data_IF_001191461599
#
_entry.id   IF_001191461599
#
_cell.length_a   1.000
_cell.length_b   1.000
_cell.length_c   1.000
_cell.angle_alpha   90.00
_cell.angle_beta   90.00
_cell.angle_gamma   90.00
#
_symmetry.space_group_name_H-M   'P 1'
#
loop_
_entity.id
_entity.type
_entity.pdbx_description
1 polymer ?
#
# COMPACT_ATOMS: atom_id res chain seq x y z
N UNK A 1 38.45 -0.59 76.15
CA UNK A 1 38.06 -2.11 75.78
C UNK A 1 36.53 -1.85 75.68
N UNK A 2 35.80 -2.13 74.39
CA UNK A 2 34.44 -2.33 73.85
C UNK A 2 34.27 -2.50 72.68
N UNK A 3 33.81 -3.54 72.15
CA UNK A 3 33.87 -4.10 71.19
C UNK A 3 32.03 -3.69 70.50
N UNK A 4 31.96 -2.93 69.75
CA UNK A 4 30.36 -2.66 69.05
C UNK A 4 30.14 -3.89 67.84
N UNK A 5 29.57 -4.44 67.74
CA UNK A 5 28.70 -5.38 67.56
C UNK A 5 27.99 -4.95 65.94
N UNK A 6 28.70 -5.03 64.63
CA UNK A 6 27.62 -4.60 63.92
C UNK A 6 26.70 -5.19 63.57
N UNK A 7 24.84 -5.05 63.82
CA UNK A 7 24.20 -6.07 63.05
C UNK A 7 24.56 -6.04 61.54
N UNK A 8 23.93 -6.99 61.06
CA UNK A 8 23.83 -7.37 59.59
C UNK A 8 22.24 -7.16 59.27
N UNK A 9 21.56 -6.32 59.04
CA UNK A 9 20.10 -5.81 58.40
C UNK A 9 20.47 -7.15 57.21
N UNK A 10 19.51 -7.49 56.62
CA UNK A 10 18.72 -7.99 55.28
C UNK A 10 18.68 -7.00 54.45
N UNK A 11 18.96 -7.35 53.21
CA UNK A 11 18.25 -6.21 52.45
C UNK A 11 17.04 -6.36 52.10
N UNK A 12 16.14 -4.93 51.38
CA UNK A 12 15.06 -4.70 51.53
C UNK A 12 14.40 -6.27 50.10
N UNK A 13 13.49 -6.63 50.70
CA UNK A 13 12.34 -7.56 49.44
C UNK A 13 12.53 -6.72 48.71
N UNK A 14 13.03 -6.99 46.87
CA UNK A 14 12.86 -6.78 45.66
C UNK A 14 11.36 -6.78 45.59
N UNK A 15 10.87 -4.85 45.18
CA UNK A 15 9.85 -5.09 44.37
C UNK A 15 9.67 -6.15 42.99
N UNK A 16 8.41 -6.68 42.99
CA UNK A 16 8.44 -7.35 41.60
C UNK A 16 8.49 -6.64 40.77
N UNK A 17 9.26 -7.03 39.66
CA UNK A 17 9.69 -6.44 38.44
C UNK A 17 8.13 -6.88 37.59
N UNK A 18 7.73 -6.21 37.03
CA UNK A 18 7.00 -6.32 36.07
C UNK A 18 7.60 -6.79 34.79
N UNK A 19 7.18 -8.55 34.49
CA UNK A 19 7.48 -9.64 33.29
C UNK A 19 7.11 -8.71 32.27
N UNK A 20 7.77 -7.66 31.57
CA UNK A 20 7.44 -7.27 29.91
C UNK A 20 7.65 -8.53 29.45
N UNK A 21 6.60 -9.20 29.06
CA UNK A 21 6.90 -10.45 28.25
C UNK A 21 7.64 -10.75 27.47
N UNK A 22 8.49 -11.49 27.39
CA UNK A 22 10.05 -11.97 26.32
C UNK A 22 9.73 -11.97 25.03
N UNK A 23 9.28 -10.29 24.43
CA UNK A 23 9.08 -10.94 23.25
C UNK A 23 10.55 -11.64 22.49
N UNK A 24 9.86 -12.99 22.00
CA UNK A 24 10.99 -13.93 21.59
C UNK A 24 11.48 -12.92 20.53
N UNK A 25 12.57 -12.43 20.38
CA UNK A 25 13.67 -11.98 19.31
C UNK A 25 14.01 -12.63 18.45
N UNK A 26 12.91 -12.92 17.66
CA UNK A 26 13.43 -13.48 15.87
C UNK A 26 14.51 -12.84 15.08
N UNK A 27 15.75 -13.62 15.85
CA UNK A 27 17.64 -13.16 15.50
C UNK A 27 17.48 -13.50 13.64
N UNK A 28 16.56 -13.90 13.08
CA UNK A 28 16.78 -13.94 11.45
C UNK A 28 16.22 -12.91 10.43
N UNK A 29 16.62 -13.04 9.29
CA UNK A 29 16.01 -11.98 8.52
C UNK A 29 14.45 -11.65 8.45
N UNK A 30 14.04 -10.45 8.30
CA UNK A 30 12.33 -10.72 8.26
C UNK A 30 11.58 -11.37 7.69
N UNK A 31 12.39 -11.12 5.70
CA UNK A 31 11.98 -12.23 4.93
C UNK A 31 12.73 -13.62 5.01
N UNK A 32 12.07 -14.88 4.75
CA UNK A 32 12.91 -15.70 4.61
C UNK A 32 12.96 -16.32 3.32
N UNK A 33 14.00 -17.16 2.95
CA UNK A 33 13.91 -17.84 1.64
C UNK A 33 12.85 -18.68 1.18
N UNK A 34 12.16 -19.13 1.99
CA UNK A 34 10.76 -19.49 1.30
C UNK A 34 9.68 -18.22 0.90
N UNK A 35 9.72 -16.97 1.55
CA UNK A 35 8.97 -15.92 1.08
C UNK A 35 9.36 -15.17 -0.66
N UNK A 36 10.74 -15.76 -0.52
CA UNK A 36 11.65 -15.08 -1.58
C UNK A 36 11.64 -16.28 -2.64
N UNK A 37 11.55 -17.19 -2.46
CA UNK A 37 10.59 -18.46 -3.57
C UNK A 37 9.66 -18.57 -3.85
N UNK A 38 8.34 -18.03 -3.05
CA UNK A 38 7.29 -17.58 -3.58
C UNK A 38 7.12 -16.39 -4.31
N UNK A 39 8.06 -15.24 -4.18
CA UNK A 39 8.18 -14.10 -5.00
C UNK A 39 8.68 -14.37 -5.96
N UNK A 40 9.61 -15.17 -6.27
CA UNK A 40 10.49 -15.41 -7.94
C UNK A 40 9.67 -16.12 -8.65
N UNK A 41 8.86 -17.30 -8.15
CA UNK A 41 8.37 -18.24 -8.70
C UNK A 41 6.78 -17.30 -9.30
N UNK A 42 6.26 -16.68 -8.63
CA UNK A 42 5.48 -15.55 -9.00
C UNK A 42 5.48 -14.77 -9.72
N UNK A 43 6.66 -14.04 -9.70
CA UNK A 43 6.82 -12.82 -10.22
C UNK A 43 7.92 -13.52 -12.14
N UNK A 44 8.16 -14.37 -12.06
CA UNK A 44 8.66 -15.26 -13.57
C UNK A 44 7.37 -15.62 -14.12
N UNK A 45 6.81 -16.07 -13.37
CA UNK A 45 5.35 -16.95 -14.00
C UNK A 45 4.66 -15.96 -14.87
N UNK A 46 3.92 -14.71 -14.00
CA UNK A 46 3.71 -13.42 -14.49
C UNK A 46 4.00 -13.06 -15.47
N UNK A 47 5.15 -12.84 -15.35
CA UNK A 47 6.06 -12.23 -16.52
C UNK A 47 6.69 -12.85 -17.64
N UNK A 48 6.41 -14.36 -17.65
CA UNK A 48 6.16 -15.09 -18.70
C UNK A 48 4.72 -14.83 -19.33
N UNK A 49 3.74 -14.92 -19.02
CA UNK A 49 2.59 -14.94 -19.38
C UNK A 49 1.67 -13.63 -20.20
N UNK A 50 3.08 -12.38 -19.14
CA UNK A 50 2.75 -11.17 -19.78
C UNK A 50 3.49 -10.99 -21.27
N UNK A 51 4.41 -11.31 -21.04
CA UNK A 51 5.23 -11.28 -22.59
C UNK A 51 4.90 -11.98 -23.25
N UNK A 52 4.17 -12.96 -23.03
CA UNK A 52 3.51 -13.55 -24.27
C UNK A 52 2.39 -12.97 -24.86
N UNK A 53 1.64 -12.45 -23.98
CA UNK A 53 0.10 -11.68 -24.23
C UNK A 53 0.48 -9.99 -24.51
N UNK A 54 1.79 -9.95 -24.95
CA UNK A 54 2.28 -8.07 -24.51
C UNK A 54 1.95 -7.62 -25.94
N UNK A 55 1.02 -6.53 -25.88
CA UNK A 55 0.85 -5.65 -27.45
C UNK A 55 1.95 -5.73 -28.15
N UNK A 56 1.56 -6.21 -29.45
CA UNK A 56 3.17 -5.26 -30.62
C UNK A 56 3.18 -4.34 -31.03
N UNK A 57 2.05 -3.59 -30.85
CA UNK A 57 2.32 -2.19 -31.15
C UNK A 57 1.22 -1.15 -30.32
N UNK A 58 1.15 0.69 -30.68
CA UNK A 58 0.34 1.37 -30.07
C UNK A 58 -1.20 0.52 -30.15
N UNK A 59 -1.87 0.93 -28.65
CA UNK A 59 -2.62 0.40 -28.15
C UNK A 59 -3.90 1.61 -28.68
N UNK A 60 -5.44 1.43 -28.35
CA UNK A 60 -6.17 2.59 -28.01
C UNK A 60 -6.08 3.17 -26.91
N UNK A 61 -6.71 4.47 -26.77
CA UNK A 61 -6.51 5.09 -25.16
C UNK A 61 -5.31 6.49 -25.33
N UNK A 62 -4.29 6.22 -24.46
CA UNK A 62 -3.60 7.12 -24.02
C UNK A 62 -1.90 6.76 -24.80
N UNK A 63 -2.04 4.97 -24.98
CA UNK A 63 -0.98 3.97 -25.13
C UNK A 63 0.31 5.17 -26.14
N UNK A 64 0.02 5.92 -27.44
CA UNK A 64 0.55 6.72 -28.42
C UNK A 64 1.39 7.95 -27.49
N UNK A 65 0.36 8.69 -26.54
CA UNK A 65 1.04 10.03 -25.94
C UNK A 65 1.67 9.45 -25.28
N UNK A 66 1.97 8.14 -24.11
CA UNK A 66 2.48 7.91 -23.45
C UNK A 66 3.95 7.31 -24.08
N UNK A 67 3.74 6.42 -24.87
CA UNK A 67 5.35 6.19 -25.67
C UNK A 67 6.24 7.38 -26.23
N UNK A 68 5.20 8.04 -27.01
CA UNK A 68 5.78 9.42 -27.87
C UNK A 68 7.26 10.21 -25.82
N UNK A 69 6.06 10.23 -24.94
CA UNK A 69 6.38 10.90 -23.46
C UNK A 69 7.47 10.22 -23.47
N UNK A 70 7.28 8.59 -23.21
CA UNK A 70 8.61 7.56 -23.14
C UNK A 70 10.12 7.65 -23.89
N UNK A 71 9.63 7.66 -25.38
CA UNK A 71 10.75 8.09 -26.16
C UNK A 71 11.55 9.09 -25.83
N UNK A 72 11.06 10.37 -25.69
CA UNK A 72 11.68 11.65 -25.09
C UNK A 72 11.87 12.50 -23.83
N UNK A 73 11.48 11.55 -23.32
CA UNK A 73 11.54 11.92 -21.76
C UNK A 73 10.71 13.46 -21.72
N UNK A 74 9.66 13.09 -22.38
CA UNK A 74 9.08 14.36 -22.52
C UNK A 74 7.87 14.91 -21.27
N UNK A 75 6.46 15.47 -21.15
CA UNK A 75 5.76 15.70 -20.58
C UNK A 75 4.48 15.02 -21.17
N UNK A 76 3.96 14.00 -20.49
CA UNK A 76 2.82 13.49 -20.46
C UNK A 76 1.52 14.47 -20.59
N UNK A 77 0.80 13.69 -21.08
CA UNK A 77 -0.77 14.47 -20.09
C UNK A 77 -1.35 14.63 -18.45
N UNK A 78 -1.83 15.57 -18.08
CA UNK A 78 -1.81 15.33 -16.71
C UNK A 78 -1.97 14.05 -15.62
N UNK A 79 -1.53 13.67 -14.75
CA UNK A 79 -0.40 15.09 -13.93
C UNK A 79 0.74 15.15 -14.57
N UNK A 80 1.23 14.38 -15.37
CA UNK A 80 3.01 15.02 -16.40
C UNK A 80 3.12 13.68 -15.77
N UNK A 81 3.31 12.37 -15.23
CA UNK A 81 3.82 11.41 -14.79
C UNK A 81 5.34 10.98 -14.75
N UNK A 82 6.12 11.91 -13.90
CA UNK A 82 7.46 11.83 -14.23
C UNK A 82 8.06 10.87 -13.65
N UNK A 83 8.08 10.20 -12.91
CA UNK A 83 8.22 8.86 -12.15
C UNK A 83 8.39 7.70 -13.90
N UNK A 84 6.80 8.26 -13.79
CA UNK A 84 6.63 6.83 -14.84
C UNK A 84 7.62 7.15 -16.47
N UNK A 85 7.51 8.65 -16.42
CA UNK A 85 8.15 8.72 -17.83
C UNK A 85 9.40 7.81 -17.49
N UNK A 86 10.27 8.73 -16.47
CA UNK A 86 12.06 7.84 -16.81
C UNK A 86 11.79 6.62 -16.67
N UNK A 87 10.75 5.86 -15.96
CA UNK A 87 11.02 4.27 -15.94
C UNK A 87 10.64 3.82 -17.43
N UNK A 88 9.62 3.94 -18.00
CA UNK A 88 9.58 3.66 -19.20
C UNK A 88 10.67 4.08 -20.17
N UNK A 89 11.37 5.19 -20.14
CA UNK A 89 12.22 5.73 -21.03
C UNK A 89 13.81 4.61 -21.03
N UNK A 90 13.71 4.26 -19.64
CA UNK A 90 14.82 3.30 -19.32
C UNK A 90 14.87 2.27 -19.97
N UNK A 91 13.45 1.29 -20.43
CA UNK A 91 13.10 0.68 -21.18
C UNK A 91 13.59 0.84 -22.53
N UNK A 92 12.59 1.83 -23.27
CA UNK A 92 13.03 2.09 -24.81
C UNK A 92 14.52 2.35 -24.85
N UNK A 93 15.29 2.99 -23.62
CA UNK A 93 16.99 3.00 -24.40
C UNK A 93 18.08 1.65 -24.05
N UNK A 94 17.25 0.80 -23.16
CA UNK A 94 18.25 -0.14 -22.63
C UNK A 94 17.52 -1.70 -24.14
N UNK A 95 16.18 -1.32 -24.40
CA UNK A 95 15.80 -2.57 -25.35
C UNK A 95 16.15 -2.26 -26.63
N UNK A 96 17.02 -2.53 -27.77
CA UNK A 96 17.57 -2.34 -29.03
C UNK A 96 16.12 -2.89 -29.91
N UNK A 97 15.43 -3.72 -29.48
CA UNK A 97 14.89 -4.17 -30.30
C UNK A 97 13.07 -3.89 -30.21
N UNK A 98 12.18 -4.12 -31.25
CA UNK A 98 10.90 -3.87 -31.44
C UNK A 98 10.72 -2.16 -31.77
N UNK A 99 9.51 -1.81 -31.97
CA UNK A 99 9.23 -0.90 -31.86
C UNK A 99 9.30 -0.31 -30.56
N UNK A 100 8.86 0.96 -29.98
CA UNK A 100 8.67 2.04 -28.74
C UNK A 100 7.95 2.03 -27.78
N UNK A 101 6.72 1.14 -28.20
CA UNK A 101 5.36 1.17 -27.56
C UNK A 101 5.89 -0.14 -27.03
N UNK A 102 5.96 -0.87 -27.61
CA UNK A 102 6.48 -2.68 -27.33
C UNK A 102 7.67 -2.78 -25.91
N UNK A 103 8.59 -1.41 -26.47
CA UNK A 103 9.09 -1.44 -24.96
C UNK A 103 8.97 -1.04 -23.51
N UNK A 104 7.97 0.25 -24.32
CA UNK A 104 7.46 0.77 -22.83
C UNK A 104 6.28 -0.18 -22.13
N UNK A 105 5.29 -1.18 -23.36
CA UNK A 105 4.77 -2.33 -22.50
C UNK A 105 5.72 -3.50 -21.75
N UNK A 106 6.77 -3.44 -22.26
CA UNK A 106 7.83 -4.30 -21.62
C UNK A 106 7.82 -3.71 -19.87
N UNK A 107 7.96 -2.79 -19.81
CA UNK A 107 8.47 -2.34 -18.81
C UNK A 107 6.88 -2.16 -17.67
N UNK A 108 6.18 -2.08 -18.00
CA UNK A 108 4.78 -2.30 -17.46
C UNK A 108 4.36 -3.71 -17.39
N UNK A 109 5.07 -4.79 -18.37
CA UNK A 109 4.86 -6.26 -17.42
C UNK A 109 5.91 -6.28 -16.16
N UNK A 110 6.94 -5.68 -16.38
CA UNK A 110 8.10 -5.99 -15.34
C UNK A 110 7.54 -5.60 -13.90
N UNK A 111 6.87 -4.35 -14.34
CA UNK A 111 6.19 -3.62 -13.27
C UNK A 111 5.07 -4.70 -12.26
N UNK A 112 4.13 -4.91 -13.11
CA UNK A 112 2.90 -6.02 -12.54
C UNK A 112 3.76 -7.07 -12.36
N UNK A 113 4.25 -7.81 -12.73
CA UNK A 113 4.98 -9.06 -12.76
C UNK A 113 5.52 -8.77 -11.07
N UNK A 114 6.74 -7.92 -11.24
CA UNK A 114 7.10 -7.60 -9.38
C UNK A 114 5.97 -7.18 -8.16
N UNK A 115 5.28 -6.99 -8.45
CA UNK A 115 3.84 -6.34 -8.28
C UNK A 115 2.79 -7.71 -7.19
N UNK A 116 3.12 -8.53 -8.48
CA UNK A 116 2.10 -10.09 -8.23
C UNK A 116 3.18 -10.53 -7.04
N UNK A 117 4.78 -10.52 -7.64
CA UNK A 117 5.70 -11.39 -6.71
C UNK A 117 5.70 -10.49 -5.41
N UNK A 118 4.92 -9.61 -4.98
CA UNK A 118 5.47 -8.45 -3.76
C UNK A 118 4.29 -9.13 -3.30
N UNK A 119 3.03 -9.55 -3.59
CA UNK A 119 1.87 -9.76 -2.91
C UNK A 119 2.36 -11.47 -2.77
N UNK A 120 2.70 -12.01 -3.18
CA UNK A 120 3.52 -13.48 -3.26
C UNK A 120 4.19 -13.24 -1.49
N UNK A 121 5.26 -12.50 -1.90
CA UNK A 121 6.36 -12.36 -0.47
C UNK A 121 5.49 -11.63 0.85
N UNK A 122 4.57 -11.05 0.43
CA UNK A 122 3.68 -10.41 1.60
C UNK A 122 2.82 -11.21 2.40
N UNK A 123 2.28 -12.24 1.70
CA UNK A 123 1.36 -13.82 2.19
C UNK A 123 1.69 -14.06 3.01
N UNK A 124 3.06 -14.96 2.20
CA UNK A 124 3.83 -16.07 2.61
C UNK A 124 4.56 -15.47 4.33
N UNK A 125 4.79 -14.22 4.15
CA UNK A 125 5.39 -13.65 5.63
C UNK A 125 3.85 -13.28 6.13
N UNK A 126 3.13 -12.43 5.77
CA UNK A 126 1.88 -12.09 6.77
C UNK A 126 0.82 -13.01 7.02
N UNK A 127 0.90 -14.37 6.63
CA UNK A 127 0.20 -15.46 7.02
C UNK A 127 0.88 -16.12 8.34
N UNK A 128 2.36 -15.73 8.11
CA UNK A 128 3.08 -16.59 9.28
C UNK A 128 2.95 -15.72 10.57
N UNK A 129 3.46 -14.07 10.30
CA UNK A 129 2.84 -13.45 11.61
C UNK A 129 1.27 -14.17 11.76
N UNK A 130 0.48 -13.65 11.27
CA UNK A 130 -1.01 -14.33 12.06
C UNK A 130 -1.39 -15.81 12.26
N UNK A 131 -0.58 -16.72 11.94
CA UNK A 131 -0.88 -17.87 12.37
C UNK A 131 0.09 -18.08 13.62
N UNK A 132 1.32 -17.70 13.61
CA UNK A 132 2.50 -18.11 14.45
C UNK A 132 1.97 -18.72 15.96
N UNK A 133 0.73 -17.74 16.38
CA UNK A 133 0.29 -18.51 17.45
C UNK A 133 -1.32 -19.61 18.00
N UNK A 134 -1.66 -20.03 16.68
CA UNK A 134 -2.54 -20.61 15.85
C UNK A 134 -2.09 -22.25 16.12
N UNK A 135 -2.43 -23.05 16.89
CA UNK A 135 -2.25 -24.54 17.01
C UNK A 135 -1.95 -24.94 15.80
N UNK A 136 -3.35 -25.26 15.18
CA UNK A 136 -3.81 -25.52 13.43
C UNK A 136 -2.20 -25.25 12.87
N UNK A 137 -1.64 -24.52 13.08
CA UNK A 137 -0.33 -23.79 11.77
C UNK A 137 0.82 -24.96 12.67
N UNK A 138 1.21 -24.18 13.66
CA UNK A 138 1.85 -24.63 14.55
C UNK A 138 2.63 -25.97 14.92
N UNK A 139 1.78 -27.04 15.11
CA UNK A 139 1.72 -28.20 15.06
C UNK A 139 2.03 -29.00 13.94
N UNK A 140 2.04 -28.65 12.55
CA UNK A 140 2.49 -28.91 11.30
C UNK A 140 4.02 -29.21 10.99
N UNK A 141 4.33 -29.91 10.04
CA UNK A 141 5.42 -30.30 9.76
C UNK A 141 6.24 -29.14 8.96
N UNK A 142 7.83 -28.56 9.37
CA UNK A 142 8.23 -27.44 8.14
C UNK A 142 7.92 -27.34 7.47
N UNK A 143 8.26 -28.06 6.86
CA UNK A 143 7.82 -28.27 5.00
C UNK A 143 6.55 -28.07 4.96
N UNK A 144 5.32 -28.53 5.41
CA UNK A 144 3.89 -28.54 4.88
C UNK A 144 3.57 -26.82 5.35
N UNK A 145 4.31 -26.18 6.27
CA UNK A 145 4.47 -24.77 6.47
C UNK A 145 4.71 -23.86 5.39
N UNK A 146 6.04 -24.37 5.29
CA UNK A 146 6.67 -23.58 3.94
C UNK A 146 5.67 -23.60 2.50
N UNK A 147 5.12 -25.48 2.37
CA UNK A 147 4.56 -25.41 1.13
C UNK A 147 3.28 -24.70 1.08
N UNK A 148 2.62 -24.86 2.01
CA UNK A 148 1.13 -23.98 2.29
C UNK A 148 1.97 -22.38 2.02
N UNK A 149 2.79 -21.59 2.84
CA UNK A 149 3.22 -20.57 2.63
C UNK A 149 3.50 -19.77 0.88
N UNK A 150 4.33 -21.03 0.83
CA UNK A 150 4.54 -20.92 -1.15
C UNK A 150 3.11 -20.92 -2.10
N UNK A 151 2.69 -21.88 -1.90
CA UNK A 151 1.03 -21.88 -2.56
C UNK A 151 -0.13 -21.09 -2.51
N UNK A 152 -0.09 -20.30 -1.22
CA UNK A 152 -1.22 -19.76 -1.20
C UNK A 152 -0.45 -18.13 -1.38
N UNK A 153 0.70 -17.57 -1.53
CA UNK A 153 1.77 -16.77 -1.85
C UNK A 153 1.24 -16.92 -3.18
N UNK A 154 1.84 -17.70 -4.16
CA UNK A 154 2.00 -17.88 -5.35
C UNK A 154 0.45 -17.72 -6.23
N UNK A 155 -0.74 -18.74 -5.52
CA UNK A 155 -2.17 -17.95 -5.89
C UNK A 155 -2.90 -16.73 -5.76
N UNK A 156 -2.36 -16.46 -4.17
CA UNK A 156 -2.66 -15.43 -4.05
C UNK A 156 -2.17 -14.23 -5.53
N UNK A 157 -0.62 -13.89 -5.75
CA UNK A 157 -0.14 -13.48 -6.61
C UNK A 157 -0.24 -13.27 -8.46
N UNK A 158 -0.86 -14.78 -8.21
CA UNK A 158 -1.16 -14.95 -9.93
C UNK A 158 -3.09 -14.66 -9.52
N UNK A 159 -3.77 -14.67 -9.13
CA UNK A 159 -5.12 -14.09 -8.83
C UNK A 159 -4.89 -12.03 -9.11
N UNK A 160 -3.88 -11.72 -8.26
CA UNK A 160 -3.87 -10.35 -8.91
C UNK A 160 -3.85 -10.07 -10.68
N UNK A 161 -2.47 -11.00 -10.68
CA UNK A 161 -1.92 -11.06 -12.02
C UNK A 161 -2.50 -10.76 -13.12
N UNK A 162 -3.43 -12.26 -12.96
CA UNK A 162 -4.74 -12.76 -13.87
C UNK A 162 -5.79 -12.35 -13.82
N UNK A 163 -6.17 -10.98 -12.87
CA UNK A 163 -7.14 -10.32 -13.21
C UNK A 163 -7.67 -9.07 -13.89
N UNK A 164 -8.85 -9.12 -14.77
CA UNK A 164 -8.69 -8.58 -16.13
C UNK A 164 -8.66 -7.28 -15.91
N UNK A 165 -8.51 -6.43 -14.65
CA UNK A 165 -7.92 -5.04 -14.24
C UNK A 165 -6.05 -5.08 -14.59
N UNK A 166 -5.53 -5.66 -13.96
CA UNK A 166 -4.28 -5.69 -13.65
C UNK A 166 -3.28 -6.71 -14.95
N UNK A 167 -3.89 -7.33 -15.78
CA UNK A 167 -3.45 -8.26 -16.74
C UNK A 167 -3.42 -7.19 -18.03
N UNK A 168 -4.59 -6.51 -17.76
CA UNK A 168 -4.82 -5.41 -19.17
C UNK A 168 -3.76 -4.38 -19.25
N UNK A 169 -3.87 -3.44 -17.86
CA UNK A 169 -2.61 -2.44 -17.91
C UNK A 169 -1.07 -3.06 -17.77
N UNK A 170 -1.04 -4.22 -17.78
CA UNK A 170 0.34 -5.02 -18.12
C UNK A 170 0.87 -5.34 -19.32
N UNK A 171 0.02 -5.33 -19.90
CA UNK A 171 0.53 -6.10 -21.59
C UNK A 171 0.60 -4.71 -22.40
N UNK A 172 0.13 -3.53 -21.69
CA UNK A 172 0.42 -2.33 -22.69
C UNK A 172 1.31 -0.92 -22.12
N UNK A 173 1.24 -0.21 -23.00
CA UNK A 173 1.76 0.90 -22.19
C UNK A 173 1.10 1.89 -21.67
N UNK A 174 1.13 1.70 -20.41
CA UNK A 174 0.56 2.13 -19.34
C UNK A 174 1.04 2.69 -18.11
N UNK A 175 0.77 3.91 -17.23
CA UNK A 175 1.35 4.40 -15.91
C UNK A 175 0.75 3.70 -14.48
N UNK A 176 -0.27 2.71 -14.86
CA UNK A 176 -1.11 2.33 -14.11
C UNK A 176 0.13 0.91 -13.18
N UNK A 177 0.28 0.18 -13.93
CA UNK A 177 1.43 -1.15 -13.91
C UNK A 177 2.40 -0.23 -12.91
N UNK A 178 3.39 0.80 -13.26
CA UNK A 178 4.30 1.27 -12.20
C UNK A 178 3.17 1.32 -10.77
N UNK A 179 2.40 2.50 -10.64
CA UNK A 179 1.69 2.35 -9.27
C UNK A 179 1.03 1.50 -8.63
N UNK A 180 0.80 0.10 -9.45
CA UNK A 180 0.55 -0.94 -8.27
C UNK A 180 1.85 -1.54 -8.22
N UNK A 181 2.86 -1.65 -8.60
CA UNK A 181 4.55 -1.88 -8.21
C UNK A 181 5.02 -0.92 -6.92
N UNK A 182 4.57 0.68 -7.19
CA UNK A 182 4.84 1.39 -5.90
C UNK A 182 4.28 1.51 -5.00
N UNK A 183 2.44 0.86 -5.03
CA UNK A 183 1.90 0.32 -4.29
C UNK A 183 2.62 -0.75 -3.52
N UNK A 184 2.98 -1.54 -3.99
CA UNK A 184 2.90 -3.00 -3.34
C UNK A 184 4.31 -2.77 -2.46
N UNK A 185 5.28 -1.68 -2.91
CA UNK A 185 7.01 -1.53 -2.38
C UNK A 185 6.14 -0.57 -1.17
N UNK A 186 5.43 0.11 -1.33
CA UNK A 186 5.34 0.73 -0.15
C UNK A 186 4.30 -0.19 1.28
N UNK A 187 3.58 -0.68 0.82
CA UNK A 187 3.01 -1.88 2.02
C UNK A 187 3.70 -2.78 2.21
N UNK A 188 5.23 -3.22 1.36
CA UNK A 188 6.22 -4.16 1.95
C UNK A 188 7.13 -4.01 3.16
N UNK A 189 7.25 -2.43 2.64
CA UNK A 189 8.00 -1.44 3.91
C UNK A 189 7.36 -1.49 5.06
N UNK A 190 6.05 -1.16 5.08
CA UNK A 190 5.24 -0.83 6.07
C UNK A 190 4.99 -2.52 6.65
N UNK A 191 4.87 -3.32 6.11
CA UNK A 191 4.73 -4.81 6.52
C UNK A 191 6.20 -4.91 7.35
N UNK A 192 7.11 -4.69 6.94
CA UNK A 192 8.45 -5.23 7.53
C UNK A 192 8.77 -3.78 8.87
N UNK A 193 7.96 -3.03 8.61
CA UNK A 193 8.09 -1.68 9.71
C UNK A 193 7.37 -2.03 11.24
N UNK A 194 5.99 -2.60 10.10
CA UNK A 194 5.03 -3.09 11.32
C UNK A 194 5.43 -4.24 12.48
N UNK A 195 6.22 -4.99 11.58
CA UNK A 195 6.96 -6.18 12.29
C UNK A 195 7.90 -6.15 13.48
N UNK A 196 8.93 -4.67 12.64
CA UNK A 196 10.40 -4.56 13.36
C UNK A 196 9.91 -3.06 13.76
N UNK A 197 9.25 -2.23 14.36
CA UNK A 197 8.87 -0.91 14.46
C UNK A 197 10.34 -0.13 15.05
N UNK A 198 11.19 -0.82 15.32
CA UNK A 198 12.37 0.18 16.11
C UNK A 198 13.33 0.09 14.32
N UNK A 199 13.01 -0.48 13.70
CA UNK A 199 13.61 -0.43 12.33
C UNK A 199 13.22 0.97 11.51
N UNK A 200 13.18 1.89 12.08
CA UNK A 200 12.02 2.85 11.35
C UNK A 200 12.88 3.37 9.90
N UNK A 201 13.63 2.97 9.68
CA UNK A 201 14.24 2.85 7.86
C UNK A 201 12.93 2.82 6.85
N UNK A 202 12.20 1.72 7.70
CA UNK A 202 11.12 0.80 6.77
C UNK A 202 9.81 1.99 6.51
N UNK A 203 9.60 2.61 7.84
CA UNK A 203 8.34 3.33 7.51
C UNK A 203 9.02 4.66 6.74
N UNK A 204 10.11 5.11 7.05
CA UNK A 204 11.10 6.17 6.44
C UNK A 204 10.55 5.82 4.86
N UNK A 205 11.10 5.03 4.56
CA UNK A 205 11.27 4.41 3.31
C UNK A 205 9.72 4.68 2.23
N UNK A 206 8.77 3.98 3.10
CA UNK A 206 7.42 3.98 2.80
C UNK A 206 6.62 5.30 2.46
N UNK A 207 7.14 6.28 3.22
CA UNK A 207 6.73 7.31 3.01
C UNK A 207 7.74 8.51 1.61
N UNK A 208 8.65 8.13 1.50
CA UNK A 208 9.19 8.44 0.77
C UNK A 208 8.58 7.92 -0.88
N UNK A 209 8.64 6.45 -0.64
CA UNK A 209 7.34 6.00 -1.84
C UNK A 209 6.06 5.96 -2.07
N UNK A 210 5.38 6.58 -0.86
CA UNK A 210 4.28 7.06 -1.16
C UNK A 210 4.06 8.50 -2.04
N UNK A 211 5.24 9.29 -1.61
CA UNK A 211 5.55 10.87 -2.58
C UNK A 211 5.91 10.29 -4.20
N UNK A 212 6.72 9.13 -3.89
CA UNK A 212 6.40 8.96 -5.53
C UNK A 212 5.50 8.21 -6.06
N UNK A 213 4.44 7.34 -5.26
CA UNK A 213 3.38 6.97 -6.20
C UNK A 213 2.26 7.89 -6.58
N UNK A 214 2.09 9.29 -5.89
CA UNK A 214 1.57 9.99 -6.08
C UNK A 214 1.96 10.74 -7.08
N UNK A 215 3.06 10.97 -7.61
CA UNK A 215 3.66 11.49 -8.89
C UNK A 215 3.09 10.47 -10.22
N UNK A 216 2.70 9.32 -9.81
CA UNK A 216 2.06 8.22 -10.74
C UNK A 216 0.82 8.53 -11.01
N UNK A 217 0.20 8.61 -9.57
CA UNK A 217 -0.81 8.31 -9.45
C UNK A 217 -1.96 8.98 -8.24
N UNK A 218 -2.20 10.13 -8.65
CA UNK A 218 -2.74 11.06 -6.89
C UNK A 218 -3.86 10.48 -6.51
N UNK A 219 -4.76 9.58 -6.96
CA UNK A 219 -5.99 9.21 -6.25
C UNK A 219 -5.60 8.46 -5.01
N UNK A 220 -4.32 7.61 -5.34
CA UNK A 220 -3.82 7.14 -4.04
C UNK A 220 -3.67 7.86 -2.75
N UNK A 221 -3.52 9.13 -2.78
CA UNK A 221 -3.74 10.15 -1.71
C UNK A 221 -4.87 9.56 -0.75
N UNK A 222 -6.18 8.89 -1.22
CA UNK A 222 -7.21 8.71 -0.42
C UNK A 222 -6.62 7.38 0.47
N UNK A 223 -5.26 6.56 0.33
CA UNK A 223 -4.60 5.49 1.41
C UNK A 223 -4.17 6.47 2.72
N UNK A 224 -3.79 7.68 2.83
CA UNK A 224 -3.58 8.54 3.81
C UNK A 224 -4.29 8.39 5.50
N UNK A 225 -5.15 8.26 5.57
CA UNK A 225 -6.32 7.46 6.33
C UNK A 225 -5.51 6.18 7.06
N UNK A 226 -5.51 5.25 5.83
CA UNK A 226 -5.28 4.26 6.19
C UNK A 226 -3.34 4.06 6.27
N UNK A 227 -2.94 4.65 6.37
CA UNK A 227 -1.53 4.66 6.69
C UNK A 227 -1.34 4.94 7.86
N UNK A 228 -1.92 6.15 8.44
CA UNK A 228 -1.81 6.87 9.64
C UNK A 228 -2.61 6.03 10.53
N UNK A 229 -3.54 5.42 10.35
CA UNK A 229 -4.51 4.41 11.28
C UNK A 229 -3.10 2.95 11.27
N UNK A 230 -2.41 2.61 10.55
CA UNK A 230 -1.68 1.60 10.91
C UNK A 230 -0.60 1.82 11.77
N UNK A 231 -0.02 3.18 11.81
CA UNK A 231 0.87 3.62 12.56
C UNK A 231 0.75 3.88 13.59
N UNK A 232 -0.50 5.00 14.33
CA UNK A 232 -1.59 4.76 15.27
C UNK A 232 -1.78 3.56 15.72
N UNK A 233 -2.48 2.18 15.33
CA UNK A 233 -1.99 1.28 15.54
C UNK A 233 -0.45 0.57 16.20
N UNK A 234 0.37 0.81 16.02
CA UNK A 234 1.57 -0.02 15.71
C UNK A 234 2.89 0.94 17.06
N UNK A 235 2.28 2.40 17.00
CA UNK A 235 3.36 3.48 17.59
C UNK A 235 2.36 4.54 17.96
N UNK A 236 1.49 4.08 18.75
CA UNK A 236 0.71 5.67 19.34
C UNK A 236 1.22 7.31 19.19
N UNK A 237 2.62 7.07 20.07
CA UNK A 237 3.12 8.44 19.91
C UNK A 237 3.28 9.29 18.98
N UNK A 238 3.74 8.17 17.87
CA UNK A 238 4.34 8.50 16.60
C UNK A 238 3.30 8.91 16.01
N UNK A 239 2.60 7.71 15.82
CA UNK A 239 1.04 8.58 15.26
C UNK A 239 0.20 9.25 15.73
N UNK A 240 0.26 9.85 16.71
CA UNK A 240 -0.23 11.01 17.40
C UNK A 240 0.89 12.42 16.79
N UNK A 241 2.17 12.49 16.53
CA UNK A 241 2.30 13.71 16.32
C UNK A 241 2.43 13.60 14.66
N UNK A 242 2.23 12.66 13.67
CA UNK A 242 2.45 12.30 12.83
C UNK A 242 0.43 13.38 12.63
N UNK A 243 -0.37 12.71 13.05
CA UNK A 243 -1.85 13.10 13.30
C UNK A 243 -1.85 14.60 13.31
N UNK A 244 -1.11 15.20 14.09
CA UNK A 244 -0.88 16.55 14.44
C UNK A 244 -0.12 17.58 13.27
N UNK A 245 1.17 16.84 13.08
CA UNK A 245 1.68 17.75 12.10
C UNK A 245 0.52 17.67 10.46
N UNK A 246 -0.05 16.57 9.88
CA UNK A 246 -0.74 16.34 9.04
C UNK A 246 -2.14 17.42 9.00
N UNK A 247 -2.45 17.59 10.39
CA UNK A 247 -3.35 18.25 10.83
C UNK A 247 -3.12 19.69 10.49
N UNK A 248 -2.42 20.29 10.93
CA UNK A 248 -1.20 21.83 11.07
C UNK A 248 -1.64 22.12 9.49
N UNK A 249 -0.86 21.29 8.92
CA UNK A 249 -0.60 21.48 7.27
C UNK A 249 -1.83 21.38 6.62
N UNK A 250 -3.18 20.86 7.28
CA UNK A 250 -4.44 20.91 6.24
C UNK A 250 -5.18 21.88 6.66
N UNK A 251 -4.67 22.30 7.94
CA UNK A 251 -5.50 23.65 8.44
C UNK A 251 -5.21 24.80 7.68
N UNK A 252 -3.49 25.20 7.53
CA UNK A 252 -2.86 25.78 6.56
C UNK A 252 -3.42 26.11 5.65
N UNK A 253 -3.41 25.19 4.84
CA UNK A 253 -3.79 24.27 3.65
C UNK A 253 -5.24 25.72 2.98
N UNK A 254 -6.26 24.88 4.15
CA UNK A 254 -7.07 25.86 4.04
C UNK A 254 -7.89 27.18 4.23
N UNK A 255 -6.71 27.33 5.34
CA UNK A 255 -7.00 28.97 5.83
C UNK A 255 -6.10 29.93 4.68
N UNK A 256 -5.24 29.28 4.04
CA UNK A 256 -4.14 29.90 3.01
C UNK A 256 -5.21 29.71 1.48
N UNK A 257 -6.32 29.00 1.30
CA UNK A 257 -7.53 28.65 0.63
C UNK A 257 -8.41 29.58 0.92
N UNK A 258 -8.78 29.55 2.22
CA UNK A 258 -10.50 30.53 2.32
C UNK A 258 -9.81 32.37 2.07
N UNK A 259 -8.14 32.63 2.26
CA UNK A 259 -7.94 34.11 2.32
C UNK A 259 -7.40 34.38 0.74
N UNK A 260 -8.01 33.46 -0.34
CA UNK A 260 -7.78 34.03 -1.40
C UNK A 260 -5.93 33.63 -2.35
N UNK A 261 -5.13 33.22 -0.84
CA UNK A 261 -3.99 33.45 -1.21
C UNK A 261 -3.72 31.82 -2.08
N UNK A 262 -4.68 31.11 -2.73
CA UNK A 262 -4.12 29.89 -3.26
C UNK A 262 -4.93 30.16 -4.18
N UNK A 263 -4.75 31.10 -4.99
CA UNK A 263 -5.55 31.11 -6.56
C UNK A 263 -5.01 29.87 -7.75
N UNK A 264 -3.78 29.64 -7.69
CA UNK A 264 -3.15 28.81 -8.16
C UNK A 264 -3.76 26.82 -7.65
N UNK A 265 -3.98 26.95 -6.79
CA UNK A 265 -4.48 25.97 -6.13
C UNK A 265 -6.12 25.53 -6.46
N UNK A 266 -6.71 26.66 -7.04
CA UNK A 266 -8.40 25.78 -7.68
C UNK A 266 -9.22 25.24 -6.24
N UNK A 267 -9.42 26.72 -5.36
CA UNK A 267 -10.62 25.92 -4.44
C UNK A 267 -11.51 26.60 -4.75
N UNK A 268 -12.24 25.31 -5.12
CA UNK A 268 -13.61 25.07 -4.75
C UNK A 268 -14.20 25.05 -2.75
N UNK A 269 -15.43 25.82 -3.08
CA UNK A 269 -15.74 25.29 -1.16
C UNK A 269 -16.45 24.02 -0.58
N UNK A 270 -16.14 23.18 -1.44
CA UNK A 270 -16.31 22.10 -0.76
C UNK A 270 -14.81 20.86 -0.43
N UNK A 271 -14.11 21.08 -1.04
CA UNK A 271 -12.86 20.60 -1.35
C UNK A 271 -12.05 21.52 -0.07
N UNK A 272 -12.44 22.85 0.05
CA UNK A 272 -12.06 23.47 1.53
C UNK A 272 -12.82 23.06 2.69
N UNK A 273 -14.14 22.96 2.50
CA UNK A 273 -14.87 21.87 3.99
C UNK A 273 -14.48 20.74 3.88
N UNK A 274 -13.97 19.64 3.14
CA UNK A 274 -14.11 18.40 3.01
C UNK A 274 -12.41 18.65 3.74
N UNK A 275 -11.28 19.63 3.92
CA UNK A 275 -10.38 19.36 4.15
C UNK A 275 -10.29 20.01 5.65
N UNK A 276 -10.76 21.19 5.64
CA UNK A 276 -11.42 21.51 7.20
C UNK A 276 -11.72 20.29 8.32
N UNK A 277 -12.43 19.64 7.59
CA UNK A 277 -13.58 18.33 8.70
C UNK A 277 -12.24 17.23 8.84
N UNK A 278 -11.18 17.14 7.35
CA UNK A 278 -10.32 16.36 7.72
C UNK A 278 -8.84 16.59 8.75
N UNK A 279 -8.78 18.31 8.58
CA UNK A 279 -8.14 18.51 9.90
C UNK A 279 -8.42 18.59 10.95
N UNK A 280 -10.04 18.60 11.13
CA UNK A 280 -10.40 19.03 12.84
C UNK A 280 -10.26 17.34 13.04
N UNK A 281 -10.71 15.91 12.31
CA UNK A 281 -10.44 14.68 12.60
C UNK A 281 -9.17 14.54 13.05
N UNK A 282 -8.34 14.65 12.40
CA UNK A 282 -6.57 14.40 12.81
C UNK A 282 -6.56 15.07 13.55
N UNK A 283 -6.81 16.45 14.12
CA UNK A 283 -6.55 17.25 15.50
C UNK A 283 -7.03 16.64 16.62
N UNK A 284 -8.50 15.68 16.51
CA UNK A 284 -9.27 15.15 17.02
C UNK A 284 -8.35 14.08 17.69
N UNK A 285 -7.57 13.22 16.45
CA UNK A 285 -6.79 11.61 16.64
C UNK A 285 -5.58 12.37 17.63
N UNK A 286 -4.80 13.63 17.27
CA UNK A 286 -4.08 13.71 17.87
C UNK A 286 -3.96 14.07 19.43
N UNK A 287 -5.17 14.72 19.75
CA UNK A 287 -5.61 15.31 20.85
C UNK A 287 -5.75 13.99 21.75
N UNK A 288 -6.50 12.74 21.74
CA UNK A 288 -6.75 11.88 22.09
C UNK A 288 -5.93 11.03 22.18
N UNK A 289 -4.64 11.09 21.25
CA UNK A 289 -3.36 10.38 21.26
C UNK A 289 -2.17 11.69 22.35
N UNK A 290 -2.27 12.35 22.77
CA UNK A 290 -1.71 13.24 23.84
C UNK A 290 -2.53 12.81 25.42
N UNK A 291 -3.54 12.80 24.77
CA UNK A 291 -4.52 12.15 26.79
C UNK A 291 -3.82 10.65 27.34
N UNK A 292 -3.72 9.82 25.85
CA UNK A 292 -3.55 8.28 25.99
C UNK A 292 -1.93 8.38 26.71
N UNK A 293 -1.04 9.18 25.57
CA UNK A 293 -0.08 9.09 25.37
C UNK A 293 0.87 9.65 27.35
N UNK A 294 -0.09 11.05 27.58
CA UNK A 294 0.64 12.01 28.15
C UNK A 294 1.71 12.36 28.03
N UNK A 295 2.31 12.89 26.76
CA UNK A 295 3.31 13.22 26.57
C UNK A 295 2.51 14.38 25.08
N UNK A 296 3.63 15.46 25.01
CA UNK A 296 3.73 16.38 23.81
C UNK A 296 4.47 16.05 22.82
N UNK A 297 4.45 15.80 21.37
CA UNK A 297 5.29 15.68 20.58
C UNK A 297 6.73 15.15 20.69
N UNK A 298 6.75 13.77 21.30
CA UNK A 298 7.83 13.12 21.77
C UNK A 298 8.41 12.21 20.88
N UNK A 299 7.80 12.18 19.30
CA UNK A 299 8.32 11.69 18.35
C UNK A 299 8.44 12.64 16.45
N UNK A 300 8.32 13.77 17.20
CA UNK A 300 8.13 14.75 16.12
C UNK A 300 9.45 14.92 15.53
N UNK A 301 10.59 14.36 15.49
CA UNK A 301 11.80 14.09 15.10
C UNK A 301 11.70 12.97 13.65
N UNK A 302 11.09 11.93 13.58
CA UNK A 302 10.59 10.54 13.11
C UNK A 302 9.55 11.18 12.06
N UNK A 303 8.37 12.18 12.87
CA UNK A 303 7.12 12.83 11.75
C UNK A 303 7.99 13.45 10.75
N UNK A 304 8.80 14.34 11.17
CA UNK A 304 9.32 15.63 10.40
C UNK A 304 10.16 14.35 9.37
N UNK A 305 10.84 13.58 9.61
CA UNK A 305 11.74 12.50 8.47
C UNK A 305 10.57 11.64 7.60
N UNK A 306 9.62 11.43 8.26
CA UNK A 306 8.66 11.18 7.12
C UNK A 306 8.32 11.72 6.13
N UNK A 307 7.15 13.33 6.83
CA UNK A 307 7.19 14.47 6.49
C UNK A 307 8.24 14.73 4.94
N UNK A 308 9.38 15.26 5.49
CA UNK A 308 10.39 15.52 4.53
C UNK A 308 10.56 14.29 3.50
N UNK A 309 10.78 12.84 3.73
CA UNK A 309 10.53 11.72 2.60
C UNK A 309 9.91 12.04 1.70
N UNK A 310 8.34 12.10 2.10
CA UNK A 310 7.42 12.31 1.42
C UNK A 310 7.76 13.49 0.50
N UNK A 311 8.07 14.36 0.84
CA UNK A 311 7.82 15.90 0.11
C UNK A 311 9.02 15.80 -1.24
N UNK A 312 10.05 14.91 -0.58
CA UNK A 312 11.25 14.62 -1.58
C UNK A 312 10.80 13.41 -2.64
N UNK A 313 9.94 12.33 -2.27
CA UNK A 313 9.46 11.37 -3.09
C UNK A 313 8.04 11.91 -4.12
N UNK A 314 7.45 13.30 -3.51
CA UNK A 314 6.69 13.88 -4.32
C UNK A 314 7.00 15.12 -5.57
N UNK A 315 9.06 15.72 -4.72
CA UNK A 315 10.08 16.64 -5.47
C UNK A 315 9.69 16.10 -6.49
N UNK A 316 9.99 14.41 -7.33
CA UNK A 316 10.20 14.14 -8.27
C UNK A 316 9.31 15.39 -9.51
N UNK A 317 8.00 15.84 -9.41
CA UNK A 317 7.69 16.85 -9.96
C UNK A 317 7.65 17.92 -10.96
N UNK A 318 9.04 18.19 -10.01
CA UNK A 318 10.26 19.35 -10.56
C UNK A 318 10.95 18.76 -11.39
N UNK A 319 11.03 17.41 -12.46
CA UNK A 319 11.25 17.74 -13.43
C UNK A 319 10.96 17.75 -14.18
N UNK A 320 8.86 17.96 -13.92
CA UNK A 320 8.26 18.10 -15.37
C UNK A 320 8.89 19.92 -16.17
N UNK A 321 8.57 21.10 -15.18
CA UNK A 321 9.36 22.32 -15.51
C UNK A 321 11.15 22.06 -16.05
N UNK A 322 11.55 21.38 -15.81
CA UNK A 322 12.88 21.31 -16.56
C UNK A 322 13.31 20.37 -17.77
N UNK A 323 12.28 19.78 -18.02
CA UNK A 323 11.98 18.69 -19.07
C UNK A 323 11.08 19.44 -20.73
N UNK A 324 10.22 20.53 -19.41
CA UNK A 324 9.37 21.46 -20.35
C UNK A 324 10.40 22.28 -21.12
N UNK A 325 11.41 22.59 -20.83
CA UNK A 325 12.39 23.96 -21.48
C UNK A 325 13.04 23.39 -22.21
N UNK A 326 13.38 21.75 -22.37
CA UNK A 326 14.30 21.37 -23.63
C UNK A 326 13.23 20.82 -24.75
N UNK A 327 12.22 21.49 -24.61
CA UNK A 327 10.91 21.65 -26.04
C UNK A 327 10.62 20.46 -26.59
N UNK A 328 10.16 18.99 -25.87
CA UNK A 328 10.20 17.95 -26.34
C UNK A 328 9.04 17.68 -27.49
N UNK A 329 8.99 16.89 -27.87
CA UNK A 329 7.81 16.50 -28.81
C UNK A 329 6.07 16.51 -28.09
N UNK A 330 6.25 16.11 -26.88
CA UNK A 330 5.21 15.69 -26.15
C UNK A 330 5.82 16.25 -24.70
N UNK A 331 4.86 17.53 -25.18
CA UNK A 331 5.21 18.66 -23.70
C UNK A 331 4.11 19.56 -23.28
N UNK A 332 2.93 18.75 -22.76
CA UNK A 332 1.66 18.96 -22.20
C UNK A 332 2.06 20.52 -21.26
N UNK A 333 0.42 20.66 -21.64
CA UNK A 333 0.76 22.40 -20.13
C UNK A 333 1.82 23.16 -20.15
N UNK A 334 2.73 22.68 -20.89
CA UNK A 334 3.79 23.78 -21.15
C UNK A 334 4.66 24.51 -19.49
N UNK A 335 5.12 23.26 -18.63
CA UNK A 335 4.82 23.14 -17.17
C UNK A 335 6.68 24.37 -16.92
N UNK A 336 6.86 24.68 -17.82
CA UNK A 336 8.32 25.70 -17.87
C UNK A 336 7.51 27.12 -17.12
N UNK A 337 6.45 27.44 -16.89
CA UNK A 337 5.42 28.39 -16.15
C UNK A 337 5.12 27.76 -14.62
N UNK A 338 4.91 28.88 -14.01
CA UNK A 338 4.65 28.74 -12.65
C UNK A 338 2.50 28.02 -13.11
N UNK A 339 2.24 29.45 -13.59
CA UNK A 339 1.12 28.60 -13.86
C UNK A 339 0.66 27.31 -14.82
N UNK A 340 1.79 26.69 -15.92
CA UNK A 340 1.53 25.45 -16.39
C UNK A 340 1.92 24.69 -15.55
N UNK A 341 2.58 24.79 -14.53
CA UNK A 341 3.22 23.30 -14.05
C UNK A 341 1.70 23.39 -12.68
N UNK A 342 1.46 24.23 -12.08
CA UNK A 342 0.45 23.91 -11.33
C UNK A 342 -1.02 23.32 -12.11
N UNK A 343 -1.31 23.89 -13.01
CA UNK A 343 -2.43 23.19 -13.93
C UNK A 343 -2.32 21.98 -14.49
N UNK A 344 -0.89 22.14 -14.44
CA UNK A 344 -1.02 20.45 -15.19
C UNK A 344 -1.18 19.36 -13.53
N UNK A 345 0.02 19.88 -12.91
CA UNK A 345 -0.34 18.90 -11.58
C UNK A 345 -1.44 18.92 -11.31
N UNK A 346 -2.69 19.96 -10.50
CA UNK A 346 -3.70 20.16 -10.54
C UNK A 346 -5.22 19.39 -11.46
N UNK A 347 -4.61 18.97 -12.92
CA UNK A 347 -5.11 18.41 -13.58
C UNK A 347 -6.46 19.25 -14.14
N UNK A 348 -6.11 20.55 -13.82
CA UNK A 348 -7.47 21.89 -14.56
C UNK A 348 -8.01 21.80 -15.63
N UNK A 349 -7.39 20.89 -16.75
CA UNK A 349 -8.14 20.66 -17.56
C UNK A 349 -9.06 19.84 -17.70
N UNK A 350 -9.55 19.15 -16.49
CA UNK A 350 -10.49 17.74 -16.46
C UNK A 350 -11.51 18.62 -15.84
N UNK A 351 -12.79 18.06 -16.00
CA UNK A 351 -13.97 18.29 -14.44
C UNK A 351 -13.55 17.49 -13.41
N UNK A 352 -13.98 18.70 -12.66
CA UNK A 352 -13.70 18.38 -10.90
C UNK A 352 -14.63 17.31 -10.49
N UNK A 353 -13.84 16.45 -9.78
CA UNK A 353 -14.88 15.14 -9.39
C UNK A 353 -15.72 16.08 -8.01
N UNK A 354 -17.15 15.34 -8.14
CA UNK A 354 -17.73 16.18 -6.82
C UNK A 354 -18.24 14.72 -6.04
N UNK A 355 -17.78 14.75 -4.48
CA UNK A 355 -18.30 13.84 -3.97
C UNK A 355 -19.51 13.13 -4.13
N UNK A 356 -20.10 12.26 -3.96
CA UNK A 356 -21.15 11.31 -3.67
C UNK A 356 -21.94 12.20 -2.60
N UNK A 357 -23.15 12.92 -2.48
CA UNK A 357 -23.70 13.63 -2.04
C UNK A 357 -25.15 13.20 -1.53
N UNK A 358 -25.49 12.03 -2.47
CA UNK A 358 -26.78 11.47 -2.07
C UNK A 358 -26.50 9.77 -1.73
N UNK A 359 -27.02 9.22 -0.39
CA UNK A 359 -26.43 7.99 0.11
C UNK A 359 -27.54 6.96 -1.07
N UNK A 360 -28.50 7.11 -1.24
CA UNK A 360 -28.87 6.10 -2.60
C UNK A 360 -27.98 5.78 -3.69
N UNK A 361 -27.69 7.00 -4.35
CA UNK A 361 -26.46 6.53 -4.95
C UNK A 361 -25.29 6.08 -4.55
N UNK A 362 -24.71 6.64 -3.44
CA UNK A 362 -23.60 5.83 -3.24
C UNK A 362 -23.38 4.42 -2.96
N UNK A 363 -24.70 4.21 -2.34
CA UNK A 363 -25.10 2.28 -2.27
C UNK A 363 -25.54 1.62 -3.83
N UNK A 364 -26.01 2.33 -4.36
CA UNK A 364 -25.60 1.93 -5.69
C UNK A 364 -24.64 1.59 -6.50
N UNK A 365 -23.54 2.48 -6.74
CA UNK A 365 -22.36 2.59 -6.91
C UNK A 365 -21.26 1.47 -5.60
N UNK A 366 -21.55 1.37 -4.92
CA UNK A 366 -20.59 0.14 -3.75
C UNK A 366 -21.51 -1.10 -4.79
N UNK A 367 -22.34 -1.42 -4.83
CA UNK A 367 -23.40 -2.65 -5.44
C UNK A 367 -22.42 -2.98 -6.86
N UNK A 368 -22.42 -1.76 -7.55
CA UNK A 368 -21.97 -2.41 -8.95
C UNK A 368 -20.67 -2.53 -8.72
N UNK A 369 -19.60 -1.26 -8.08
CA UNK A 369 -18.46 -2.00 -7.46
C UNK A 369 -17.77 -3.33 -7.12
N UNK A 370 -18.78 -4.04 -6.20
CA UNK A 370 -18.97 -5.11 -5.43
C UNK A 370 -19.06 -5.91 -6.32
N UNK A 371 -19.81 -5.74 -7.24
CA UNK A 371 -20.13 -6.83 -8.64
C UNK A 371 -19.50 -7.04 -9.49
N UNK A 372 -18.80 -5.97 -10.21
CA UNK A 372 -17.60 -5.90 -10.89
C UNK A 372 -16.08 -6.49 -10.32
N UNK A 373 -16.10 -5.96 -9.14
CA UNK A 373 -14.72 -6.49 -8.66
C UNK A 373 -15.17 -8.22 -8.27
N UNK A 374 -16.33 -8.46 -8.24
CA UNK A 374 -16.95 -10.20 -8.00
C UNK A 374 -16.33 -10.96 -9.64
N UNK A 375 -16.98 -10.15 -10.50
CA UNK A 375 -16.68 -10.68 -12.11
C UNK A 375 -15.41 -10.49 -12.24
N UNK A 376 -14.34 -9.55 -12.29
CA UNK A 376 -13.12 -8.79 -12.09
C UNK A 376 -12.11 -10.25 -11.96
N UNK A 377 -12.28 -10.51 -10.21
CA UNK A 377 -11.37 -11.12 -9.27
C UNK A 377 -11.46 -12.65 -8.70
N UNK A 378 -12.97 -12.95 -9.13
CA UNK A 378 -14.16 -13.90 -8.51
C UNK A 378 -14.10 -13.61 -7.11
N UNK A 379 -15.23 -14.46 -7.36
CA UNK A 379 -16.70 -14.54 -5.75
C UNK A 379 -15.89 -15.66 -5.01
N UNK A 380 -15.44 -16.56 -5.40
CA UNK A 380 -15.03 -17.48 -4.64
C UNK A 380 -13.70 -16.99 -3.39
N UNK A 381 -12.97 -16.30 -4.30
CA UNK A 381 -11.86 -15.69 -3.51
C UNK A 381 -12.25 -14.15 -3.05
N UNK A 382 -13.38 -13.48 -3.03
CA UNK A 382 -13.73 -12.81 -2.43
C UNK A 382 -14.35 -13.27 -1.04
N UNK A 383 -14.62 -14.52 -1.36
CA UNK A 383 -15.58 -15.61 0.36
C UNK A 383 -14.17 -15.93 0.79
N UNK A 384 -13.53 -16.09 0.49
CA UNK A 384 -11.68 -16.69 0.99
C UNK A 384 -11.76 -15.35 1.32
N UNK A 385 -11.49 -14.33 1.33
CA UNK A 385 -10.97 -13.06 1.71
C UNK A 385 -11.48 -12.62 2.95
N UNK A 386 -12.57 -13.20 3.63
CA UNK A 386 -13.13 -12.79 4.73
C UNK A 386 -12.68 -13.63 5.87
N UNK A 387 -12.09 -14.82 5.76
CA UNK A 387 -11.40 -15.59 6.56
C UNK A 387 -10.34 -15.35 7.75
N UNK A 388 -9.92 -14.70 7.31
CA UNK A 388 -8.89 -14.19 8.24
C UNK A 388 -8.82 -13.36 9.54
N UNK A 389 -10.24 -12.50 9.21
CA UNK A 389 -11.06 -11.96 10.17
C UNK A 389 -11.05 -12.09 11.25
N UNK A 390 -12.12 -13.91 11.25
CA UNK A 390 -12.20 -14.62 12.17
C UNK A 390 -10.62 -14.92 13.01
N UNK A 391 -9.62 -14.62 12.81
CA UNK A 391 -8.41 -14.77 14.00
C UNK A 391 -8.26 -13.33 14.76
N UNK A 392 -8.89 -12.54 14.68
CA UNK A 392 -8.13 -11.32 15.29
C UNK A 392 -8.46 -10.97 16.29
N UNK A 393 -9.35 -11.85 16.82
CA UNK A 393 -9.45 -11.91 18.84
C UNK A 393 -8.72 -12.99 19.07
N UNK A 394 -8.18 -14.25 18.05
CA UNK A 394 -7.23 -15.00 18.87
C UNK A 394 -6.08 -15.22 18.23
N UNK A 395 -5.18 -14.23 17.62
CA UNK A 395 -3.69 -14.35 17.18
C UNK A 395 -3.41 -12.92 17.77
N UNK A 396 -2.14 -13.01 18.23
CA UNK A 396 -1.28 -12.22 18.81
C UNK A 396 -0.54 -11.41 17.84
N UNK A 397 0.34 -10.08 18.92
CA UNK A 397 1.60 -9.72 18.00
C UNK A 397 1.33 -8.47 16.60
N UNK A 398 1.96 -8.82 15.56
CA UNK A 398 1.86 -7.57 14.86
C UNK A 398 0.67 -8.29 13.90
N UNK A 399 0.95 -9.72 13.33
CA UNK A 399 -0.40 -9.76 12.69
C UNK A 399 -2.03 -9.56 12.61
N UNK A 400 -2.27 -9.15 13.80
CA UNK A 400 -3.89 -8.28 13.87
C UNK A 400 -3.73 -6.81 13.53
N UNK A 401 -2.94 -6.26 13.79
CA UNK A 401 -2.84 -4.81 13.58
C UNK A 401 -2.02 -4.86 11.45
N UNK A 402 -1.56 -5.77 10.81
CA UNK A 402 -1.44 -5.61 10.09
C UNK A 402 -2.72 -5.84 9.09
N UNK A 403 -3.45 -6.65 9.65
CA UNK A 403 -5.06 -7.43 9.09
C UNK A 403 -5.74 -6.15 9.15
N UNK A 404 -5.64 -5.41 10.31
CA UNK A 404 -5.97 -4.30 10.59
C UNK A 404 -6.32 -3.41 9.28
N UNK A 405 -4.79 -2.66 9.03
CA UNK A 405 -4.47 -1.76 8.17
C UNK A 405 -4.88 -2.39 7.04
N UNK A 406 -4.81 -3.77 6.69
CA UNK A 406 -5.15 -3.89 5.28
C UNK A 406 -7.04 -3.83 4.56
N UNK A 407 -7.70 -4.29 6.05
CA UNK A 407 -8.88 -3.80 6.29
C UNK A 407 -9.08 -1.84 6.03
N UNK A 408 -8.18 -0.88 6.89
CA UNK A 408 -8.31 0.35 6.51
C UNK A 408 -8.27 0.43 5.27
N UNK A 409 -7.47 -0.16 4.51
CA UNK A 409 -6.44 -0.02 3.24
C UNK A 409 -7.82 0.54 1.90
N UNK A 410 -8.67 -1.54 2.23
CA UNK A 410 -10.03 -1.38 0.96
C UNK A 410 -10.68 -0.52 1.31
N UNK A 411 -10.88 -0.04 2.72
CA UNK A 411 -12.17 1.10 2.80
C UNK A 411 -11.66 2.27 2.50
N UNK A 412 -10.47 2.27 1.78
CA UNK A 412 -9.73 3.73 1.46
C UNK A 412 -9.95 3.69 -0.21
N UNK A 413 -9.45 2.22 -0.62
CA UNK A 413 -9.05 2.29 -1.91
C UNK A 413 -10.16 1.87 -2.91
N UNK A 414 -11.40 1.19 -1.63
CA UNK A 414 -12.78 0.78 -2.20
C UNK A 414 -13.83 1.91 -2.14
N UNK A 415 -14.66 1.62 -1.43
CA UNK A 415 -15.76 2.72 -0.75
C UNK A 415 -15.45 4.56 -0.80
N UNK A 416 -14.31 4.72 0.06
CA UNK A 416 -14.02 5.92 0.04
C UNK A 416 -13.38 6.54 -1.41
N UNK A 417 -13.16 6.00 -2.08
CA UNK A 417 -12.23 6.05 -3.76
C UNK A 417 -13.71 6.84 -4.44
N UNK A 418 -15.03 5.52 -4.34
CA UNK A 418 -15.61 5.55 -5.31
C UNK A 418 -16.80 6.72 -4.53
N UNK A 419 -16.67 7.46 -3.61
CA UNK A 419 -17.28 8.58 -2.70
C UNK A 419 -16.69 9.54 -3.18
N UNK A 420 -15.45 9.81 -3.25
CA UNK A 420 -14.44 10.84 -3.84
C UNK A 420 -14.73 11.23 -5.12
N UNK A 421 -14.53 10.13 -5.93
CA UNK A 421 -14.61 9.62 -7.46
C UNK A 421 -15.89 10.81 -8.26
N UNK A 422 -17.01 9.98 -7.13
CA UNK A 422 -18.36 9.85 -7.89
C UNK A 422 -19.02 9.72 -8.98
N UNK A 423 -18.21 8.15 -9.32
CA UNK A 423 -18.30 7.77 -10.88
C UNK A 423 -19.76 7.35 -11.40
N UNK A 424 -19.97 7.92 -12.46
CA UNK A 424 -21.41 7.20 -13.26
C UNK A 424 -21.87 5.33 -13.27
N UNK A 425 -22.80 5.10 -13.12
CA UNK A 425 -22.78 3.62 -13.07
C UNK A 425 -22.37 2.99 -14.52
N UNK A 426 -22.22 4.14 -15.72
CA UNK A 426 -21.62 3.46 -16.93
C UNK A 426 -20.16 3.64 -16.70
N UNK A 427 -19.90 4.72 -16.77
CA UNK A 427 -18.44 4.86 -16.36
C UNK A 427 -17.35 3.47 -15.51
N UNK A 428 -18.12 3.22 -14.48
CA UNK A 428 -17.62 1.95 -13.58
C UNK A 428 -17.20 0.69 -14.34
N UNK A 429 -18.08 0.59 -15.35
CA UNK A 429 -18.73 -0.74 -16.44
C UNK A 429 -18.13 -1.14 -17.44
N UNK A 430 -18.06 0.22 -18.38
CA UNK A 430 -17.73 0.29 -19.75
C UNK A 430 -16.51 0.96 -20.34
N UNK A 431 -16.02 1.75 -18.96
CA UNK A 431 -14.79 2.85 -19.68
C UNK A 431 -13.30 2.41 -18.92
N UNK A 432 -12.74 1.85 -20.15
CA UNK A 432 -11.35 1.68 -19.57
C UNK A 432 -10.72 2.61 -18.75
N UNK A 433 -10.69 3.59 -18.66
CA UNK A 433 -10.59 4.70 -18.32
C UNK A 433 -10.38 4.81 -16.52
N UNK A 434 -11.63 4.45 -15.97
CA UNK A 434 -12.03 4.38 -14.83
C UNK A 434 -11.88 2.93 -13.74
N UNK A 435 -11.29 2.06 -14.71
CA UNK A 435 -11.39 0.38 -14.11
C UNK A 435 -10.00 0.47 -13.86
N UNK A 436 -8.82 0.69 -14.17
CA UNK A 436 -7.45 1.08 -13.39
C UNK A 436 -7.64 2.04 -12.14
N UNK A 437 -8.36 3.04 -11.78
CA UNK A 437 -8.46 3.11 -10.54
C UNK A 437 -8.45 2.22 -9.31
N UNK A 438 -9.33 0.88 -9.24
CA UNK A 438 -9.78 0.43 -8.48
C UNK A 438 -8.40 -0.51 -8.83
N UNK A 439 -7.46 -0.93 -9.56
CA UNK A 439 -6.25 -1.79 -8.85
C UNK A 439 -6.36 -2.17 -7.94
N UNK A 440 -5.73 -0.99 -7.02
CA UNK A 440 -5.12 -1.22 -5.57
C UNK A 440 -6.10 -1.75 -4.56
N UNK A 441 -7.56 -2.01 -4.79
CA UNK A 441 -8.82 -2.77 -4.62
C UNK A 441 -8.46 -4.08 -4.81
N UNK A 442 -7.96 -5.01 -5.96
CA UNK A 442 -7.26 -6.13 -6.54
C UNK A 442 -6.30 -6.41 -5.42
N UNK A 443 -5.94 -5.20 -5.60
CA UNK A 443 -4.24 -5.90 -4.78
C UNK A 443 -4.61 -5.81 -3.47
N UNK A 444 -5.22 -5.55 -2.43
CA UNK A 444 -5.39 -5.15 -1.15
C UNK A 444 -6.40 -7.18 -1.40
N UNK A 445 -7.53 -7.10 -2.12
CA UNK A 445 -8.30 -8.60 -1.85
C UNK A 445 -7.03 -9.50 -2.29
N UNK A 446 -6.42 -9.58 -3.25
CA UNK A 446 -5.38 -10.61 -3.62
C UNK A 446 -4.62 -11.21 -2.07
N UNK A 447 -3.78 -10.03 -1.40
CA UNK A 447 -3.59 -10.13 0.06
C UNK A 447 -4.17 -10.91 1.25
N UNK A 448 -5.71 -10.45 1.18
CA UNK A 448 -6.38 -10.90 1.62
C UNK A 448 -6.69 -12.42 1.30
N UNK A 449 -7.11 -12.49 0.29
CA UNK A 449 -7.43 -13.46 -0.35
C UNK A 449 -6.46 -14.92 0.00
N UNK A 450 -4.95 -14.62 -0.24
CA UNK A 450 -3.76 -15.41 0.18
C UNK A 450 -3.94 -15.52 1.65
N UNK A 451 -4.07 -14.80 2.74
CA UNK A 451 -4.45 -15.28 4.35
C UNK A 451 -5.76 -15.77 4.39
N UNK A 452 -6.21 -15.74 3.44
CA UNK A 452 -8.14 -16.38 3.87
C UNK A 452 -7.67 -17.84 3.67
N UNK A 453 -6.64 -18.04 1.89
CA UNK A 453 -6.25 -19.49 1.52
C UNK A 453 -5.10 -20.34 2.68
N UNK A 454 -4.34 -19.70 3.22
CA UNK A 454 -3.73 -20.24 4.76
C UNK A 454 -4.10 -20.40 5.65
N UNK A 455 -5.39 -19.54 5.90
CA UNK A 455 -6.60 -20.07 6.97
C UNK A 455 -7.09 -21.37 6.79
N UNK A 456 -7.90 -21.28 5.70
CA UNK A 456 -8.54 -22.59 5.27
C UNK A 456 -7.89 -23.83 5.43
N UNK A 457 -6.67 -23.75 4.19
CA UNK A 457 -5.55 -24.86 4.38
C UNK A 457 -5.03 -25.28 5.81
N UNK A 458 -4.77 -24.30 7.10
CA UNK A 458 -4.96 -24.89 8.12
C UNK A 458 -6.30 -25.71 8.72
N UNK A 459 -7.20 -25.25 8.61
CA UNK A 459 -8.93 -25.74 9.32
C UNK A 459 -9.06 -27.13 8.33
N UNK A 460 -8.96 -27.45 7.07
CA UNK A 460 -9.25 -28.44 6.45
C UNK A 460 -8.15 -29.69 6.73
N UNK A 461 -7.01 -29.79 6.36
CA UNK A 461 -5.60 -30.33 6.83
C UNK A 461 -5.92 -30.95 8.08
N UNK A 462 -6.26 -31.56 9.06
CA UNK A 462 -6.09 -32.17 10.08
C UNK A 462 -4.50 -31.93 10.68
N UNK A 463 -4.36 -31.89 12.27
CA UNK A 463 -3.06 -32.00 12.29
C UNK A 463 -3.23 -33.84 12.41
N UNK A 464 -1.66 -33.95 11.82
CA UNK A 464 -1.23 -35.20 12.19
C UNK A 464 -0.80 -35.25 13.84
N UNK A 465 -1.60 -36.26 15.01
CA UNK A 465 -1.22 -35.93 15.94
C UNK A 465 -0.39 -37.04 16.04
N UNK A 466 0.99 -36.58 17.04
CA UNK A 466 1.66 -37.85 17.06
C UNK A 466 1.42 -38.86 17.90
N UNK A 467 1.95 -40.16 17.27
CA UNK A 467 1.28 -41.19 18.26
C UNK A 467 1.58 -40.76 19.58
N UNK A 468 0.90 -40.69 20.40
CA UNK A 468 1.30 -41.07 22.12
C UNK A 468 2.36 -42.02 22.04
N UNK A 469 3.81 -41.79 22.86
CA UNK A 469 4.28 -42.63 23.14
C UNK A 469 4.12 -44.07 24.12
N UNK A 470 3.89 -45.37 22.99
CA UNK A 470 3.36 -45.92 24.56
C UNK A 470 3.95 -45.97 25.94
N UNK A 471 2.84 -46.43 26.71
CA UNK A 471 3.06 -46.47 27.98
C UNK A 471 4.32 -47.13 28.17
N UNK A 472 5.14 -46.85 28.66
CA UNK A 472 6.67 -47.93 29.46
C UNK A 472 6.14 -48.43 29.91
N UNK A 473 6.64 -50.24 29.36
CA UNK A 473 6.03 -51.11 30.40
C UNK A 473 6.77 -50.90 32.22
N UNK A 474 5.66 -50.98 33.12
CA UNK A 474 6.23 -50.78 34.30
C UNK A 474 6.76 -52.16 34.72
N UNK A 475 8.30 -52.37 34.74
CA UNK A 475 8.84 -53.15 34.94
C UNK A 475 8.98 -53.71 36.81
#
# INVERSE_FOLDING_TARGET
MAQTSHRNRPPPAGRPSHETGNAVFVTGPFFQRTDWLSFGLTAVVALAVYLHTLAPEVTLEYSGILSTSAKYAGVAHPPGYPVWTLYSWLFVTLLPISNIAWRVAVGSAVAAALACGLVALMVSRAGTMLLETTPAFTSRKLAEQKLLRVVCGYVAGMALGLSRTVWRVAVVAETWALSVLLFAIMLCLLMRWTGRPERRRFLYGAFFVFGLLLTSNQELLVMTPALLLLVIFRDQALGRDLSLVISLLAVTNWAVSVLGLSYWLGSDMLGNVGLLVASLLLGVAAVVGIVRTRRFASEWTSASVCGVLFLLGLGWYFYLPFTSMTNPPVNWGYPRTAEGFFHLIARGQYERYHPTDELGRFIGQLWILAKETGKGFGWPYLVVAVLPFGLLRRARGCGPIWLLGLATAFVCVGPLMVALLNPSEDQVIEQPIIGPYFAAIYFILALLTGLGLMVFGCMVAKPQMEPRPDPMPHS
#
